data_IF_827457021360
#
_entry.id   IF_827457021360
#
_cell.length_a   1.000
_cell.length_b   1.000
_cell.length_c   1.000
_cell.angle_alpha   90.00
_cell.angle_beta   90.00
_cell.angle_gamma   90.00
#
_symmetry.space_group_name_H-M   'P 1'
#
loop_
_entity.id
_entity.type
_entity.pdbx_description
1 polymer ?
#
# COMPACT_ATOMS: atom_id res chain seq x y z
N UNK A 1 -12.34 -15.22 45.17
CA UNK A 1 -12.29 -15.28 46.42
C UNK A 1 -10.81 -14.57 47.09
N UNK A 2 -9.98 -14.18 48.04
CA UNK A 2 -9.37 -13.96 48.67
C UNK A 2 -8.60 -15.08 49.48
N UNK A 3 -8.27 -16.05 49.65
CA UNK A 3 -8.22 -16.95 50.87
C UNK A 3 -6.59 -16.79 51.77
N UNK A 4 -5.62 -16.49 51.05
CA UNK A 4 -4.36 -16.09 52.11
C UNK A 4 -3.74 -14.81 51.10
N UNK A 5 -3.37 -14.13 52.38
CA UNK A 5 -2.73 -12.70 52.32
C UNK A 5 -1.40 -12.82 53.15
N UNK A 6 -0.34 -12.76 52.42
CA UNK A 6 1.12 -12.89 53.27
C UNK A 6 1.89 -11.37 53.10
N UNK A 7 2.67 -10.82 54.29
CA UNK A 7 3.36 -9.62 54.00
C UNK A 7 4.06 -10.00 55.01
N UNK A 8 5.78 -9.34 54.15
CA UNK A 8 6.85 -9.49 54.88
C UNK A 8 7.74 -7.68 54.75
N UNK A 9 8.22 -7.35 55.61
CA UNK A 9 8.75 -6.56 55.60
C UNK A 9 8.36 -5.11 54.99
N UNK A 10 6.91 -4.68 55.40
CA UNK A 10 6.32 -4.00 55.23
C UNK A 10 5.93 -2.64 56.60
N UNK A 11 6.20 -1.77 56.49
CA UNK A 11 5.96 -0.68 57.35
C UNK A 11 6.32 -1.48 59.19
N UNK A 12 5.34 -1.52 59.15
CA UNK A 12 5.53 -2.51 61.00
C UNK A 12 5.01 -3.96 61.24
N UNK A 13 5.18 -4.43 59.74
CA UNK A 13 4.99 -5.70 59.58
C UNK A 13 6.35 -6.41 59.85
N UNK A 14 6.46 -7.70 60.48
CA UNK A 14 7.76 -8.13 59.99
C UNK A 14 7.51 -9.20 59.13
N UNK A 15 6.17 -10.09 59.56
CA UNK A 15 5.98 -11.07 58.73
C UNK A 15 4.63 -11.22 59.41
N UNK A 16 3.88 -11.39 58.15
CA UNK A 16 2.09 -11.39 58.62
C UNK A 16 1.75 -12.37 57.79
N UNK A 17 0.79 -13.43 58.26
CA UNK A 17 0.05 -14.20 57.31
C UNK A 17 -1.35 -14.31 57.97
N UNK A 18 -2.13 -13.77 56.98
CA UNK A 18 -3.68 -13.85 57.21
C UNK A 18 -4.46 -14.89 56.34
N UNK A 19 -5.40 -15.74 56.75
CA UNK A 19 -6.18 -16.48 55.78
C UNK A 19 -7.48 -15.71 56.19
N UNK A 20 -8.46 -16.20 54.96
CA UNK A 20 -9.65 -15.04 54.84
C UNK A 20 -10.86 -16.89 54.45
N UNK A 21 -11.75 -16.35 55.52
CA UNK A 21 -13.06 -17.65 55.15
C UNK A 21 -13.92 -16.60 53.89
N UNK A 22 -14.28 -17.83 54.20
CA UNK A 22 -16.06 -17.37 52.85
C UNK A 22 -17.22 -16.41 53.25
N UNK A 23 -17.38 -15.59 52.81
CA UNK A 23 -18.46 -14.61 53.01
C UNK A 23 -17.79 -13.35 54.22
N UNK A 24 -18.53 -12.66 55.28
CA UNK A 24 -17.94 -11.51 55.74
C UNK A 24 -17.08 -11.90 56.78
N UNK A 25 -15.37 -11.65 56.51
CA UNK A 25 -14.31 -11.11 57.32
C UNK A 25 -13.99 -9.92 58.06
N UNK A 26 -14.41 -9.98 59.51
CA UNK A 26 -14.48 -8.72 60.02
C UNK A 26 -12.71 -8.50 60.71
N UNK A 27 -12.24 -7.61 60.48
CA UNK A 27 -10.73 -7.06 61.15
C UNK A 27 -11.05 -6.21 61.97
N UNK A 28 -10.65 -6.68 63.28
CA UNK A 28 -10.97 -5.13 64.27
C UNK A 28 -9.34 -5.06 65.33
N UNK A 29 -9.69 -4.40 65.90
CA UNK A 29 -8.10 -3.98 66.49
C UNK A 29 -7.60 -2.83 66.84
N UNK A 30 -7.57 -2.55 68.29
CA UNK A 30 -7.17 -1.06 69.02
C UNK A 30 -6.89 0.32 68.52
N UNK A 31 -5.96 -0.32 67.54
CA UNK A 31 -5.49 0.89 66.57
C UNK A 31 -5.38 0.92 65.54
N UNK A 32 -6.15 2.13 64.51
CA UNK A 32 -6.21 1.91 62.85
C UNK A 32 -4.69 1.85 62.16
N UNK A 33 -3.84 1.83 62.70
CA UNK A 33 -2.69 1.63 61.85
C UNK A 33 -2.25 0.04 61.65
N UNK A 34 -2.72 -1.44 61.98
CA UNK A 34 -2.71 -2.58 61.22
C UNK A 34 -3.66 -2.99 60.64
N UNK A 35 -4.74 -2.62 60.16
CA UNK A 35 -5.80 -2.41 59.37
C UNK A 35 -5.21 -1.65 58.33
N UNK A 36 -4.87 -0.47 58.38
CA UNK A 36 -4.53 0.37 57.26
C UNK A 36 -3.35 -0.02 56.48
N UNK A 37 -2.38 -0.90 57.04
CA UNK A 37 -0.98 -1.51 56.48
C UNK A 37 -1.39 -2.40 55.40
N UNK A 38 -2.54 -3.26 56.19
CA UNK A 38 -3.27 -4.60 55.21
C UNK A 38 -3.68 -3.87 54.24
N UNK A 39 -4.51 -2.94 54.32
CA UNK A 39 -5.26 -2.52 53.17
C UNK A 39 -4.35 -2.03 52.03
N UNK A 40 -3.70 -1.04 52.77
CA UNK A 40 -2.32 -0.63 51.27
C UNK A 40 -1.22 -1.96 51.45
N UNK A 41 -1.48 -2.83 51.54
CA UNK A 41 -0.67 -4.05 51.16
C UNK A 41 -1.08 -4.42 50.23
N UNK A 42 -2.69 -4.68 50.00
CA UNK A 42 -3.67 -5.71 49.04
C UNK A 42 -3.62 -4.11 48.38
N UNK A 43 -3.57 -2.92 47.98
CA UNK A 43 -3.36 -2.02 46.97
C UNK A 43 -2.34 -1.94 46.37
N UNK A 44 -1.07 -2.14 47.24
CA UNK A 44 0.13 -2.46 46.48
C UNK A 44 0.43 -3.99 45.56
N UNK A 45 -0.39 -5.08 46.20
CA UNK A 45 -0.40 -6.00 45.59
C UNK A 45 -1.22 -6.13 44.15
N UNK A 46 -1.78 -5.07 43.97
CA UNK A 46 -3.20 -4.74 42.83
C UNK A 46 -2.74 -3.83 42.10
N UNK A 47 -1.21 -3.09 42.31
CA UNK A 47 -1.20 -1.92 41.11
C UNK A 47 -0.27 -1.21 41.55
N UNK A 48 -1.08 -0.67 42.80
CA UNK A 48 -0.80 1.06 43.30
C UNK A 48 0.62 1.04 43.26
N UNK A 49 0.94 2.27 43.64
CA UNK A 49 2.36 2.91 43.78
C UNK A 49 2.91 2.94 45.43
N UNK A 50 4.05 1.95 45.94
CA UNK A 50 3.93 1.96 47.05
C UNK A 50 5.85 3.03 47.74
N UNK A 51 5.45 3.94 48.29
CA UNK A 51 7.01 4.43 48.66
C UNK A 51 7.73 3.47 49.28
N UNK A 52 9.17 4.04 48.62
CA UNK A 52 10.09 3.14 49.29
C UNK A 52 10.28 3.26 51.20
N UNK A 53 9.82 4.10 51.29
CA UNK A 53 10.12 4.61 52.86
C UNK A 53 9.19 3.21 54.02
N UNK A 54 8.36 2.55 52.81
CA UNK A 54 7.35 1.90 53.70
C UNK A 54 8.09 0.58 53.58
N UNK A 55 9.36 0.08 53.01
CA UNK A 55 9.98 -0.86 52.97
C UNK A 55 10.34 -0.54 54.81
N UNK A 56 10.03 -1.55 55.52
CA UNK A 56 11.15 -1.60 56.68
C UNK A 56 12.75 -1.77 57.27
N UNK A 57 12.60 -0.55 58.25
CA UNK A 57 14.28 -0.60 58.07
C UNK A 57 14.51 -1.54 58.44
N UNK A 58 16.10 -1.85 58.17
CA UNK A 58 17.12 -2.62 58.13
C UNK A 58 17.00 -4.07 56.79
N UNK A 59 15.53 -4.20 56.46
CA UNK A 59 15.30 -5.03 55.10
C UNK A 59 15.54 -4.30 53.50
N UNK A 60 15.89 -5.35 53.12
CA UNK A 60 16.29 -4.73 51.20
C UNK A 60 14.86 -5.06 50.68
N UNK A 61 14.07 -5.90 51.12
CA UNK A 61 13.06 -5.69 50.26
C UNK A 61 11.67 -5.90 51.17
N UNK A 62 10.64 -5.18 50.47
CA UNK A 62 9.44 -5.83 51.05
C UNK A 62 8.66 -6.15 50.20
N UNK A 63 7.71 -7.36 50.28
CA UNK A 63 7.24 -9.00 49.85
C UNK A 63 5.73 -9.13 49.93
N UNK A 64 4.86 -8.70 48.92
CA UNK A 64 3.55 -9.32 49.48
C UNK A 64 2.68 -10.31 48.57
N UNK A 65 1.88 -11.42 49.17
CA UNK A 65 1.62 -11.91 48.51
C UNK A 65 0.08 -12.77 48.66
N UNK A 66 -0.76 -13.06 47.38
CA UNK A 66 -2.07 -13.46 47.98
C UNK A 66 -2.01 -14.68 47.19
N UNK A 67 -3.29 -15.44 47.78
CA UNK A 67 -3.86 -16.61 46.86
C UNK A 67 -5.37 -16.07 47.19
N UNK A 68 -5.88 -16.29 45.31
CA UNK A 68 -7.01 -16.16 45.48
C UNK A 68 -7.88 -17.30 44.15
N UNK A 69 -8.72 -17.72 45.09
CA UNK A 69 -9.85 -19.33 44.90
C UNK A 69 -10.81 -18.69 44.02
N UNK A 70 -10.72 -19.14 43.07
CA UNK A 70 -12.19 -19.01 41.81
C UNK A 70 -11.96 -18.49 40.91
N UNK A 71 -13.11 -18.97 40.20
CA UNK A 71 -13.23 -18.30 38.31
C UNK A 71 -14.83 -18.18 37.92
N UNK A 72 -15.13 -17.55 37.06
CA UNK A 72 -16.27 -17.79 36.52
C UNK A 72 -16.07 -18.98 35.45
N UNK A 73 -17.03 -20.12 35.69
CA UNK A 73 -17.55 -20.94 35.14
C UNK A 73 -17.06 -21.93 36.08
N UNK A 74 -17.05 -22.32 37.74
CA UNK A 74 -16.41 -23.62 37.72
C UNK A 74 -15.50 -24.47 37.94
N UNK A 75 -14.18 -23.95 37.69
CA UNK A 75 -12.71 -24.42 37.21
C UNK A 75 -12.50 -23.55 38.81
N UNK A 76 -11.15 -24.76 39.46
CA UNK A 76 -11.24 -24.26 40.85
C UNK A 76 -9.84 -23.71 40.57
N UNK A 77 -9.34 -22.73 39.66
CA UNK A 77 -8.21 -22.03 39.27
C UNK A 77 -7.54 -21.11 40.17
N UNK A 78 -6.90 -21.68 41.02
CA UNK A 78 -5.78 -20.74 41.84
C UNK A 78 -4.88 -19.40 41.27
N UNK A 79 -4.99 -18.37 41.78
CA UNK A 79 -4.09 -17.59 41.00
C UNK A 79 -3.42 -16.62 42.29
N UNK A 80 -1.94 -17.07 41.93
CA UNK A 80 -1.03 -16.39 43.25
C UNK A 80 -0.78 -15.25 42.19
N UNK A 81 -0.31 -14.21 43.21
CA UNK A 81 0.04 -13.02 42.96
C UNK A 81 1.08 -12.89 44.08
N UNK A 82 1.99 -12.01 43.73
CA UNK A 82 3.43 -11.67 44.24
C UNK A 82 3.77 -10.63 43.86
N UNK A 83 4.24 -9.44 44.87
CA UNK A 83 4.73 -8.09 44.25
C UNK A 83 5.91 -8.14 45.39
N UNK A 84 7.01 -7.44 44.86
CA UNK A 84 7.98 -6.95 45.59
C UNK A 84 8.83 -6.24 45.46
N UNK A 85 9.00 -4.75 46.55
CA UNK A 85 9.42 -3.82 46.43
C UNK A 85 10.99 -3.70 46.83
N UNK A 86 11.84 -3.43 46.12
CA UNK A 86 13.35 -2.94 46.63
C UNK A 86 13.68 -1.38 47.62
N UNK A 87 14.22 -1.72 48.61
CA UNK A 87 14.55 -0.20 49.45
C UNK A 87 15.71 -0.06 48.59
N UNK A 88 16.58 -0.66 48.22
CA UNK A 88 17.96 0.31 47.28
C UNK A 88 17.62 0.92 45.94
N UNK A 89 16.78 -0.10 44.86
CA UNK A 89 16.03 0.22 43.54
C UNK A 89 15.45 1.57 43.53
N UNK A 90 14.06 1.01 44.61
CA UNK A 90 12.69 1.99 44.56
C UNK A 90 12.28 0.96 43.49
N UNK A 91 12.45 -0.12 42.43
CA UNK A 91 11.63 -0.64 41.79
C UNK A 91 10.82 -1.86 42.51
N UNK A 92 9.88 -2.24 41.75
CA UNK A 92 8.84 -3.23 42.28
C UNK A 92 8.77 -4.17 41.10
N UNK A 93 8.97 -5.16 41.42
CA UNK A 93 8.44 -6.80 40.90
C UNK A 93 7.28 -7.08 40.69
N UNK A 94 6.85 -8.05 39.77
CA UNK A 94 5.03 -8.58 40.36
C UNK A 94 5.30 -10.01 39.41
N UNK A 95 4.99 -11.17 40.02
CA UNK A 95 4.41 -12.51 39.10
C UNK A 95 3.28 -12.68 39.97
N UNK A 96 2.93 -13.36 38.88
CA UNK A 96 1.18 -13.88 38.54
C UNK A 96 1.67 -15.57 38.31
N UNK A 97 1.07 -16.19 39.49
CA UNK A 97 1.49 -17.81 39.29
C UNK A 97 2.90 -18.13 38.79
N UNK A 98 4.25 -17.43 39.79
CA UNK A 98 5.29 -17.57 39.36
C UNK A 98 5.72 -17.09 38.11
N UNK A 99 5.43 -16.53 37.40
CA UNK A 99 5.42 -15.94 35.93
C UNK A 99 5.90 -14.08 36.10
N UNK A 100 6.90 -13.64 35.75
CA UNK A 100 6.96 -11.98 35.88
C UNK A 100 5.98 -11.18 34.93
N UNK A 101 5.01 -10.62 35.54
CA UNK A 101 4.05 -9.51 34.86
C UNK A 101 4.18 -8.27 34.77
N UNK A 102 3.44 -7.91 33.47
CA UNK A 102 3.35 -6.18 33.86
C UNK A 102 2.20 -5.90 34.39
N UNK A 103 2.26 -4.44 35.13
CA UNK A 103 1.70 -3.77 35.79
C UNK A 103 0.03 -3.64 35.31
N UNK A 104 0.17 -3.75 33.59
CA UNK A 104 -1.22 -3.18 32.85
C UNK A 104 -2.13 -5.04 33.05
N UNK A 105 -1.14 -6.02 32.80
CA UNK A 105 -1.66 -7.17 33.02
C UNK A 105 -2.55 -7.52 34.77
N UNK A 106 -1.97 -6.64 35.76
CA UNK A 106 -2.31 -6.92 37.09
C UNK A 106 -3.49 -5.73 37.16
N UNK A 107 -3.61 -4.81 36.68
CA UNK A 107 -4.91 -3.65 36.12
C UNK A 107 -5.65 -4.59 35.41
N UNK A 108 -5.68 -5.29 34.80
CA UNK A 108 -7.04 -6.08 34.29
C UNK A 108 -7.60 -7.48 34.98
N UNK A 109 -6.38 -7.68 35.82
CA UNK A 109 -6.82 -8.85 36.92
C UNK A 109 -7.73 -7.89 38.21
N UNK A 110 -7.10 -7.15 39.12
CA UNK A 110 -7.75 -6.44 39.70
C UNK A 110 -9.26 -6.28 39.83
N UNK A 111 -10.03 -5.94 38.19
CA UNK A 111 -11.27 -5.58 38.47
C UNK A 111 -12.00 -7.03 38.69
N UNK A 112 -11.46 -7.92 38.78
CA UNK A 112 -11.66 -9.36 38.54
C UNK A 112 -11.83 -9.64 40.15
N UNK A 113 -10.74 -9.18 40.41
CA UNK A 113 -10.22 -10.16 42.15
C UNK A 113 -10.51 -9.68 43.11
N UNK A 114 -10.83 -8.26 43.02
CA UNK A 114 -10.69 -7.42 44.55
C UNK A 114 -11.43 -6.05 43.82
N UNK A 115 -12.58 -6.13 44.81
CA UNK A 115 -13.22 -4.03 44.98
C UNK A 115 -12.72 -4.00 46.19
N UNK A 116 -11.90 -2.94 46.37
CA UNK A 116 -11.69 -1.76 47.01
C UNK A 116 -12.17 -0.76 47.04
N UNK A 117 -13.30 -0.60 48.13
CA UNK A 117 -14.15 0.39 48.76
C UNK A 117 -13.36 1.20 49.30
N UNK A 118 -12.43 2.60 48.63
CA UNK A 118 -11.43 3.01 49.64
C UNK A 118 -12.18 4.90 49.26
N UNK A 119 -10.96 5.83 49.91
CA UNK A 119 -11.40 7.14 49.54
C UNK A 119 -10.84 7.59 48.07
N UNK A 120 -10.19 6.76 47.59
CA UNK A 120 -9.97 6.71 46.26
C UNK A 120 -11.39 6.36 45.62
N UNK A 121 -12.47 5.25 45.62
CA UNK A 121 -13.40 5.22 45.07
C UNK A 121 -14.27 6.78 44.72
N UNK A 122 -14.15 7.07 45.82
CA UNK A 122 -14.79 8.81 45.96
C UNK A 122 -15.02 9.49 45.24
N UNK A 123 -13.30 9.51 44.38
CA UNK A 123 -13.21 10.13 43.41
C UNK A 123 -13.91 9.43 41.65
N UNK A 124 -14.09 8.04 42.06
CA UNK A 124 -15.02 7.61 40.42
C UNK A 124 -16.11 8.51 40.40
N UNK A 125 -16.63 8.33 41.64
CA UNK A 125 -17.98 8.93 42.28
C UNK A 125 -18.04 10.76 41.45
N UNK A 126 -17.15 11.23 41.58
CA UNK A 126 -17.28 12.33 40.63
C UNK A 126 -17.14 12.52 38.89
N UNK A 127 -17.00 11.72 38.53
CA UNK A 127 -16.68 11.41 37.20
C UNK A 127 -18.37 11.43 36.30
N UNK A 128 -18.79 12.20 35.84
CA UNK A 128 -19.74 12.48 35.01
C UNK A 128 -19.69 10.96 34.28
N UNK A 129 -18.77 10.62 33.52
CA UNK A 129 -18.82 9.03 32.80
C UNK A 129 -18.58 7.80 33.46
N UNK A 130 -18.37 7.90 35.07
CA UNK A 130 -19.01 7.24 36.00
C UNK A 130 -20.12 6.51 36.15
N UNK A 131 -21.34 7.99 36.56
CA UNK A 131 -22.48 7.77 36.70
C UNK A 131 -23.12 7.39 35.29
N UNK A 132 -23.03 7.63 34.10
CA UNK A 132 -23.55 7.30 32.66
C UNK A 132 -23.46 5.53 32.83
N UNK A 133 -21.91 5.05 33.06
CA UNK A 133 -21.54 3.97 33.11
C UNK A 133 -22.52 3.18 34.22
N UNK A 134 -22.94 4.00 35.42
CA UNK A 134 -23.39 3.12 36.60
C UNK A 134 -24.94 3.00 36.05
N UNK A 135 -25.56 4.24 35.73
CA UNK A 135 -27.01 4.48 35.14
C UNK A 135 -27.20 3.29 34.06
N UNK A 136 -26.16 3.00 33.16
CA UNK A 136 -26.51 2.48 31.66
C UNK A 136 -26.32 0.40 32.08
N UNK A 137 -26.21 0.83 32.98
CA UNK A 137 -26.08 -1.18 33.65
C UNK A 137 -27.32 -1.40 34.39
N UNK A 138 -28.60 -0.73 34.49
CA UNK A 138 -29.81 -0.66 35.16
C UNK A 138 -30.74 -0.30 34.12
N UNK A 139 -29.90 -0.24 32.72
CA UNK A 139 -31.31 0.16 31.21
C UNK A 139 -31.92 -1.28 31.07
N UNK A 140 -33.36 -1.23 30.84
CA UNK A 140 -34.14 -2.44 30.18
C UNK A 140 -33.59 -2.53 29.27
N UNK A 141 -32.97 -1.53 28.38
CA UNK A 141 -32.29 -2.15 27.17
C UNK A 141 -30.97 -2.13 26.72
N UNK A 142 -29.80 -2.80 27.68
CA UNK A 142 -28.93 -2.39 27.57
C UNK A 142 -27.79 -2.74 26.21
N UNK A 143 -28.25 -3.14 25.12
CA UNK A 143 -28.12 -3.17 23.26
C UNK A 143 -27.96 -1.81 22.84
N UNK A 144 -29.27 -1.01 23.48
CA UNK A 144 -29.56 0.35 22.92
C UNK A 144 -27.74 1.06 22.62
N UNK A 145 -27.22 1.16 24.23
CA UNK A 145 -25.70 1.82 24.04
C UNK A 145 -24.86 0.98 23.07
N UNK A 146 -25.52 0.08 22.54
CA UNK A 146 -24.24 -0.43 21.69
C UNK A 146 -24.28 -0.64 20.23
N UNK A 147 -26.13 -0.17 19.82
CA UNK A 147 -26.51 0.07 18.65
C UNK A 147 -26.00 1.59 18.51
N UNK A 148 -26.22 2.61 19.59
CA UNK A 148 -25.55 3.93 19.29
C UNK A 148 -24.08 3.93 19.04
N UNK A 149 -23.16 3.37 19.98
CA UNK A 149 -21.66 3.25 19.17
C UNK A 149 -21.21 2.77 17.82
N UNK A 150 -22.20 1.79 17.51
CA UNK A 150 -21.76 0.91 16.27
C UNK A 150 -22.91 2.01 15.25
N UNK A 151 -24.14 2.83 15.65
CA UNK A 151 -24.72 3.70 14.64
C UNK A 151 -23.62 4.76 14.55
N UNK A 152 -23.08 5.51 15.48
CA UNK A 152 -21.75 6.40 15.64
C UNK A 152 -20.45 6.22 14.50
N UNK A 153 -20.65 5.15 14.83
CA UNK A 153 -19.06 4.44 14.10
C UNK A 153 -19.02 4.45 12.52
N UNK A 154 -20.34 3.47 12.30
CA UNK A 154 -20.58 3.79 10.62
C UNK A 154 -20.92 5.22 10.42
N UNK A 155 -21.30 6.35 11.39
CA UNK A 155 -21.70 7.94 10.32
C UNK A 155 -20.40 8.57 10.39
N UNK A 156 -19.40 8.23 11.22
CA UNK A 156 -18.42 8.73 11.34
C UNK A 156 -17.63 8.28 10.51
N UNK A 157 -17.02 7.21 9.82
CA UNK A 157 -16.64 6.21 8.77
C UNK A 157 -17.24 6.67 7.37
N UNK A 158 -18.79 6.70 7.48
CA UNK A 158 -19.61 7.59 5.95
C UNK A 158 -18.96 8.87 5.54
N UNK A 159 -18.99 9.81 6.67
CA UNK A 159 -18.31 11.22 6.35
C UNK A 159 -17.00 11.47 6.36
N UNK A 160 -15.81 10.59 7.16
CA UNK A 160 -14.63 10.49 6.30
C UNK A 160 -14.79 9.86 5.24
N UNK A 161 -15.48 9.29 4.45
CA UNK A 161 -15.28 8.81 3.19
C UNK A 161 -16.05 9.67 2.07
N UNK A 162 -16.87 11.01 2.70
CA UNK A 162 -16.91 12.14 1.93
C UNK A 162 -15.97 12.53 1.76
N UNK A 163 -15.57 13.09 3.04
CA UNK A 163 -14.21 14.56 2.84
C UNK A 163 -13.11 13.45 2.07
N UNK A 164 -12.70 12.65 2.22
CA UNK A 164 -11.74 11.77 1.15
C UNK A 164 -12.29 11.36 -0.08
N UNK A 165 -13.37 11.54 -0.40
CA UNK A 165 -13.56 11.12 -2.66
C UNK A 165 -14.01 13.02 -2.85
N UNK A 166 -14.55 13.97 -1.85
CA UNK A 166 -14.64 14.99 -1.91
C UNK A 166 -12.46 15.95 -2.20
N UNK A 167 -11.87 15.42 -1.37
CA UNK A 167 -10.90 15.95 -1.73
C UNK A 167 -10.20 15.30 -2.98
N UNK A 168 -10.01 13.79 -3.13
CA UNK A 168 -9.75 13.51 -4.61
C UNK A 168 -9.97 14.11 -6.09
N UNK A 169 -11.84 15.04 -5.65
CA UNK A 169 -12.42 15.29 -6.85
C UNK A 169 -12.01 16.21 -6.85
N UNK A 170 -11.91 17.08 -5.73
CA UNK A 170 -11.16 18.84 -5.92
C UNK A 170 -9.75 18.42 -6.58
N UNK A 171 -8.96 17.87 -6.40
CA UNK A 171 -7.56 17.72 -7.23
C UNK A 171 -7.75 17.17 -8.55
N UNK A 172 -8.68 16.61 -8.70
CA UNK A 172 -9.19 15.83 -10.25
C UNK A 172 -9.30 17.44 -11.20
N UNK A 173 -10.56 17.84 -10.51
CA UNK A 173 -10.85 19.26 -11.06
C UNK A 173 -10.11 20.31 -11.15
N UNK A 174 -9.23 20.48 -10.34
CA UNK A 174 -8.03 21.50 -10.78
C UNK A 174 -7.00 21.10 -11.99
N UNK A 175 -6.64 19.51 -12.09
CA UNK A 175 -6.18 18.91 -13.03
C UNK A 175 -7.17 18.84 -14.54
N UNK A 176 -8.48 18.66 -14.52
CA UNK A 176 -9.43 18.35 -15.09
C UNK A 176 -9.14 18.90 -16.56
N UNK A 177 -8.73 20.85 -17.07
CA UNK A 177 -8.41 21.07 -18.17
C UNK A 177 -6.73 20.56 -18.66
N UNK A 178 -5.65 20.10 -18.36
CA UNK A 178 -4.66 19.40 -18.32
C UNK A 178 -4.89 18.04 -18.56
N UNK A 179 -5.79 17.91 -18.17
CA UNK A 179 -6.10 15.57 -18.57
C UNK A 179 -6.82 16.01 -19.64
N UNK A 180 -7.72 17.03 -20.06
CA UNK A 180 -8.20 17.08 -21.01
C UNK A 180 -7.48 17.68 -22.36
N UNK A 181 -6.93 18.52 -22.58
CA UNK A 181 -5.69 19.13 -22.91
C UNK A 181 -4.58 17.48 -23.44
N UNK A 182 -4.03 16.94 -22.65
CA UNK A 182 -3.50 15.47 -22.08
C UNK A 182 -4.34 14.66 -23.25
N UNK A 183 -5.42 14.27 -22.98
CA UNK A 183 -6.23 13.00 -23.64
C UNK A 183 -6.31 14.10 -25.14
N UNK A 184 -6.65 14.74 -24.97
CA UNK A 184 -6.72 15.39 -26.88
C UNK A 184 -5.56 15.44 -27.64
N UNK A 185 -4.64 15.57 -27.04
CA UNK A 185 -3.48 16.02 -27.95
C UNK A 185 -2.43 14.27 -28.21
N UNK A 186 -2.96 13.40 -26.78
CA UNK A 186 -2.72 11.79 -27.27
C UNK A 186 -3.85 11.59 -28.43
N UNK A 187 -4.67 11.90 -28.80
CA UNK A 187 -5.95 10.91 -29.04
C UNK A 187 -5.88 11.08 -30.81
N UNK A 188 -5.26 12.58 -31.12
CA UNK A 188 -4.94 12.95 -32.17
C UNK A 188 -4.05 11.81 -33.22
N UNK A 189 -2.80 11.80 -32.35
CA UNK A 189 -1.52 10.92 -33.12
C UNK A 189 -2.10 9.45 -32.96
N UNK A 190 -3.25 9.30 -31.81
CA UNK A 190 -3.08 7.70 -31.26
C UNK A 190 -2.66 6.54 -31.66
N UNK A 191 -1.34 6.62 -30.71
CA UNK A 191 0.37 5.96 -30.64
C UNK A 191 -0.32 4.75 -30.40
N UNK A 192 0.53 3.45 -30.98
CA UNK A 192 0.52 2.33 -30.32
C UNK A 192 1.60 2.01 -29.78
N UNK A 193 1.54 0.63 -28.70
CA UNK A 193 2.31 0.43 -27.88
C UNK A 193 3.88 -0.17 -29.20
N UNK A 194 4.87 -0.56 -29.24
CA UNK A 194 5.61 -1.01 -29.91
C UNK A 194 5.70 -0.01 -31.42
N UNK A 195 5.04 0.67 -31.43
CA UNK A 195 5.06 1.53 -32.72
C UNK A 195 6.30 2.47 -33.87
N UNK A 196 6.74 2.64 -32.71
CA UNK A 196 8.19 3.08 -32.81
C UNK A 196 9.14 2.31 -33.58
N UNK A 197 9.12 1.31 -32.89
CA UNK A 197 10.16 0.46 -32.81
C UNK A 197 9.98 -0.69 -33.85
N UNK A 198 9.07 -0.93 -34.49
CA UNK A 198 8.26 -1.30 -35.71
C UNK A 198 8.75 -0.45 -36.93
N UNK A 199 8.65 0.82 -36.86
CA UNK A 199 8.90 1.62 -38.08
C UNK A 199 10.27 2.19 -37.94
N UNK A 200 11.57 1.98 -36.74
CA UNK A 200 12.56 2.04 -37.50
C UNK A 200 13.13 1.10 -37.99
N UNK A 201 12.77 -0.34 -37.28
CA UNK A 201 13.47 -1.37 -38.50
C UNK A 201 12.87 -1.57 -39.93
N UNK A 202 11.60 -1.21 -39.95
CA UNK A 202 10.87 -0.95 -41.52
C UNK A 202 11.62 0.25 -41.99
N UNK A 203 12.05 1.09 -41.60
CA UNK A 203 13.27 2.38 -42.20
C UNK A 203 14.18 1.63 -42.73
N UNK A 204 15.20 1.23 -41.37
CA UNK A 204 16.42 1.07 -42.01
C UNK A 204 15.98 -0.27 -43.44
N UNK A 205 15.17 -1.03 -43.20
CA UNK A 205 15.27 -2.24 -44.21
C UNK A 205 15.21 -1.36 -45.73
N UNK A 206 14.16 -0.55 -45.72
CA UNK A 206 13.87 0.02 -46.95
C UNK A 206 15.26 1.46 -47.46
N UNK A 207 15.95 1.75 -46.33
CA UNK A 207 16.94 2.34 -46.42
C UNK A 207 18.06 1.67 -47.13
N UNK A 208 18.25 0.22 -46.32
CA UNK A 208 19.52 -0.67 -46.71
C UNK A 208 19.19 -1.02 -48.63
N UNK A 209 17.81 -1.31 -48.91
CA UNK A 209 17.35 -1.51 -50.09
C UNK A 209 17.56 -0.74 -50.92
N UNK A 210 16.92 0.80 -50.75
CA UNK A 210 17.36 2.16 -51.29
C UNK A 210 19.01 2.01 -51.78
N UNK A 211 19.58 1.69 -51.08
CA UNK A 211 21.47 2.11 -51.15
C UNK A 211 22.05 1.01 -52.07
N UNK A 212 20.77 -0.65 -52.11
CA UNK A 212 21.06 -1.69 -52.75
C UNK A 212 21.37 -1.00 -53.86
N UNK A 213 20.21 -0.36 -54.70
CA UNK A 213 19.34 -0.16 -55.67
C UNK A 213 20.54 1.02 -56.34
N UNK A 214 20.92 1.96 -55.49
CA UNK A 214 21.65 2.88 -55.89
C UNK A 214 23.69 2.26 -55.97
N UNK A 215 23.55 1.48 -55.41
CA UNK A 215 24.70 0.53 -55.89
C UNK A 215 24.88 -0.50 -57.12
N UNK A 216 23.10 -0.78 -57.82
CA UNK A 216 22.99 -1.64 -58.69
C UNK A 216 23.37 -0.85 -59.76
N UNK A 217 22.33 0.29 -59.73
CA UNK A 217 22.46 1.58 -60.59
C UNK A 217 23.88 1.80 -61.08
N UNK A 218 24.58 1.85 -60.66
CA UNK A 218 26.07 2.48 -60.25
C UNK A 218 27.03 1.35 -61.22
N UNK A 219 26.57 -0.19 -60.66
CA UNK A 219 27.44 -1.13 -61.48
C UNK A 219 26.85 -1.53 -62.84
N UNK A 220 25.68 -1.00 -63.23
CA UNK A 220 25.16 -0.55 -64.14
C UNK A 220 25.63 0.29 -65.12
N UNK A 221 26.01 1.49 -64.81
CA UNK A 221 26.75 2.35 -65.51
C UNK A 221 27.67 2.15 -65.86
N UNK A 222 28.45 1.72 -64.65
CA UNK A 222 30.00 1.02 -65.09
C UNK A 222 30.18 -0.10 -66.34
N UNK A 223 29.09 -0.47 -66.57
CA UNK A 223 28.70 -1.63 -67.70
C UNK A 223 28.78 -1.10 -68.85
N UNK A 224 27.44 0.05 -68.99
CA UNK A 224 26.84 0.00 -70.10
C UNK A 224 27.01 1.58 -70.42
N UNK A 225 27.74 2.64 -69.67
CA UNK A 225 28.54 3.51 -70.32
C UNK A 225 28.57 3.62 -71.52
N UNK A 226 27.98 4.44 -72.74
CA UNK A 226 28.18 4.50 -74.15
C UNK A 226 30.24 4.71 -73.90
N UNK A 227 30.44 4.32 -74.66
CA UNK A 227 31.79 4.29 -75.54
C UNK A 227 33.21 4.11 -74.33
N UNK A 228 32.68 4.39 -72.85
CA UNK A 228 33.52 4.20 -71.79
C UNK A 228 33.45 2.64 -71.14
N UNK A 229 32.56 2.50 -71.28
CA UNK A 229 31.49 0.88 -70.22
C UNK A 229 32.41 -0.34 -70.82
N UNK A 230 32.40 -1.27 -69.75
CA UNK A 230 33.22 -2.44 -69.99
C UNK A 230 32.75 -2.95 -71.30
N UNK A 231 31.66 -3.28 -71.43
CA UNK A 231 31.20 -3.61 -72.89
C UNK A 231 31.77 -2.96 -74.23
N UNK A 232 31.78 -2.07 -73.86
CA UNK A 232 32.27 -0.94 -75.23
C UNK A 232 33.89 -1.35 -75.32
N UNK A 233 34.60 -0.84 -74.01
CA UNK A 233 36.16 -1.17 -73.98
C UNK A 233 36.51 -2.99 -74.29
N UNK A 234 35.28 -4.10 -73.97
CA UNK A 234 36.22 -4.69 -74.11
C UNK A 234 35.77 -5.80 -75.57
N UNK A 235 34.65 -4.75 -76.24
CA UNK A 235 34.81 -5.32 -77.61
C UNK A 235 35.38 -4.24 -78.39
N UNK A 236 35.58 -3.36 -78.36
CA UNK A 236 37.60 -2.62 -78.78
C UNK A 236 38.15 -3.48 -78.54
N UNK A 237 39.04 -3.65 -77.65
CA UNK A 237 40.29 -5.04 -77.36
C UNK A 237 39.74 -6.42 -78.24
N UNK A 238 38.79 -7.17 -78.41
CA UNK A 238 38.79 -7.72 -78.91
C UNK A 238 38.92 -8.21 -80.30
N UNK A 239 38.55 -6.78 -80.77
CA UNK A 239 38.65 -6.49 -82.37
C UNK A 239 40.27 -6.15 -82.32
N UNK A 240 40.83 -5.20 -81.39
CA UNK A 240 42.58 -5.30 -81.50
C UNK A 240 42.69 -6.57 -81.28
N UNK A 241 42.80 -7.63 -80.89
CA UNK A 241 43.51 -8.81 -80.97
C UNK A 241 43.31 -9.42 -82.33
N UNK A 242 41.85 -9.98 -83.03
CA UNK A 242 41.53 -10.31 -83.97
C UNK A 242 42.60 -9.63 -84.78
N UNK A 243 42.75 -8.30 -84.84
CA UNK A 243 43.44 -8.01 -85.77
C UNK A 243 45.09 -7.87 -85.85
N UNK A 244 45.39 -8.57 -84.48
CA UNK A 244 46.88 -8.73 -84.38
C UNK A 244 46.67 -10.12 -84.36
N UNK A 245 45.92 -11.40 -84.45
CA UNK A 245 46.34 -12.34 -84.37
C UNK A 245 45.96 -12.65 -86.24
N UNK A 246 45.18 -12.17 -86.99
CA UNK A 246 45.16 -12.23 -88.35
C UNK A 246 46.47 -11.50 -89.04
N UNK A 247 46.93 -10.51 -88.54
CA UNK A 247 47.95 -10.10 -89.28
C UNK A 247 49.42 -10.75 -88.76
N UNK A 248 49.45 -12.03 -87.21
CA UNK A 248 50.68 -12.37 -87.38
C UNK A 248 50.77 -14.23 -87.67
N UNK A 249 49.62 -14.26 -88.90
CA UNK A 249 50.60 -15.40 -89.70
C UNK A 249 49.79 -15.59 -91.76
N UNK A 250 51.03 -15.51 -91.96
CA UNK A 250 52.16 -16.95 -92.13
C UNK A 250 53.35 -16.27 -92.01
N UNK A 251 53.49 -15.14 -92.00
CA UNK A 251 55.02 -14.38 -91.79
C UNK A 251 56.17 -14.29 -90.82
N UNK A 252 55.17 -14.58 -89.57
CA UNK A 252 55.87 -14.83 -88.44
C UNK A 252 55.96 -16.48 -87.55
N UNK A 253 55.48 -17.54 -88.14
CA UNK A 253 55.44 -18.56 -87.72
C UNK A 253 56.78 -19.12 -88.46
N UNK A 254 56.91 -18.98 -89.55
CA UNK A 254 58.25 -19.71 -90.38
C UNK A 254 59.37 -18.90 -89.40
N UNK A 255 59.64 -17.64 -88.45
CA UNK A 255 60.66 -17.66 -87.62
C UNK A 255 61.07 -17.76 -86.37
N UNK A 256 59.53 -18.03 -85.68
CA UNK A 256 59.71 -18.37 -84.26
C UNK A 256 59.52 -20.18 -84.25
N UNK A 257 59.09 -21.19 -85.21
CA UNK A 257 59.31 -22.53 -85.02
C UNK A 257 60.51 -22.56 -85.01
N UNK A 258 61.99 -21.98 -86.02
CA UNK A 258 63.14 -22.41 -85.12
C UNK A 258 63.86 -22.34 -83.60
N UNK A 259 63.10 -21.09 -83.22
CA UNK A 259 63.75 -21.38 -82.07
C UNK A 259 62.89 -21.66 -80.43
N UNK A 260 61.68 -22.60 -80.89
CA UNK A 260 61.31 -23.61 -79.85
C UNK A 260 61.23 -24.80 -79.97
N UNK A 261 62.15 -25.66 -80.33
CA UNK A 261 62.09 -26.67 -80.65
C UNK A 261 62.68 -27.78 -79.06
N UNK A 262 62.47 -26.98 -78.18
CA UNK A 262 62.91 -27.77 -76.74
C UNK A 262 62.12 -27.75 -76.20
N UNK A 263 61.54 -28.66 -75.86
CA UNK A 263 60.40 -29.54 -75.12
C UNK A 263 58.55 -29.33 -74.83
N UNK A 264 58.74 -30.12 -75.59
CA UNK A 264 57.07 -31.02 -75.84
C UNK A 264 57.18 -32.13 -74.55
N UNK A 265 56.10 -31.84 -73.97
CA UNK A 265 55.55 -33.09 -72.83
C UNK A 265 53.74 -32.63 -73.09
N UNK A 266 53.62 -33.66 -73.44
CA UNK A 266 52.05 -33.95 -74.02
C UNK A 266 51.29 -34.10 -72.67
N UNK A 267 50.78 -32.91 -72.48
CA UNK A 267 49.30 -32.90 -71.82
C UNK A 267 48.89 -30.88 -71.85
N UNK A 268 49.57 -30.32 -73.19
CA UNK A 268 49.04 -29.04 -73.15
C UNK A 268 47.79 -29.11 -73.79
N UNK A 269 46.70 -28.48 -72.93
CA UNK A 269 44.98 -27.57 -73.74
C UNK A 269 45.69 -27.10 -74.98
N UNK A 270 44.68 -26.74 -76.04
CA UNK A 270 44.65 -26.03 -77.24
C UNK A 270 44.86 -25.14 -76.50
N UNK A 271 45.71 -24.02 -77.05
CA UNK A 271 45.86 -22.31 -77.57
C UNK A 271 44.33 -21.97 -77.26
N UNK A 272 43.62 -21.84 -76.62
CA UNK A 272 42.42 -20.92 -77.29
C UNK A 272 42.94 -19.67 -76.95
N UNK A 273 42.42 -19.29 -78.37
CA UNK A 273 42.35 -17.96 -79.21
C UNK A 273 42.48 -17.05 -78.11
N UNK A 274 43.19 -16.24 -78.15
CA UNK A 274 42.84 -14.73 -76.86
C UNK A 274 41.78 -13.94 -77.33
N UNK A 275 41.06 -14.05 -78.33
CA UNK A 275 39.79 -13.36 -78.73
C UNK A 275 38.62 -14.32 -78.85
N UNK A 276 39.10 -15.66 -78.36
CA UNK A 276 37.77 -16.53 -78.01
C UNK A 276 37.54 -16.23 -76.22
N UNK A 277 38.29 -16.32 -75.66
CA UNK A 277 38.73 -16.20 -74.36
C UNK A 277 37.90 -14.64 -73.89
N UNK A 278 38.33 -13.35 -74.60
CA UNK A 278 37.50 -12.49 -74.36
C UNK A 278 35.89 -12.64 -74.97
N UNK A 279 35.83 -13.38 -76.01
CA UNK A 279 33.96 -13.34 -76.41
C UNK A 279 33.75 -13.95 -75.14
N UNK A 280 34.38 -15.06 -74.74
CA UNK A 280 33.05 -15.33 -73.32
C UNK A 280 33.13 -14.74 -71.82
N UNK A 281 34.46 -13.95 -71.98
CA UNK A 281 34.28 -13.20 -70.71
C UNK A 281 33.26 -11.77 -71.15
N UNK A 282 33.03 -11.29 -72.59
CA UNK A 282 32.25 -10.53 -73.12
C UNK A 282 30.56 -11.22 -72.53
N UNK A 283 30.35 -12.49 -72.87
CA UNK A 283 29.04 -13.20 -72.53
C UNK A 283 28.63 -12.86 -70.54
N UNK A 284 29.79 -13.25 -69.72
CA UNK A 284 30.01 -13.04 -68.63
C UNK A 284 29.38 -11.97 -68.22
N UNK A 285 29.90 -11.03 -68.63
CA UNK A 285 29.63 -9.58 -68.70
C UNK A 285 27.87 -9.40 -68.93
N UNK A 286 27.56 -9.86 -69.81
CA UNK A 286 25.87 -9.64 -69.98
C UNK A 286 25.02 -10.65 -68.72
N UNK A 287 25.75 -11.80 -68.63
CA UNK A 287 25.14 -12.57 -67.95
C UNK A 287 25.01 -11.65 -66.27
N UNK A 288 26.29 -11.15 -66.03
CA UNK A 288 26.08 -10.19 -65.06
C UNK A 288 25.65 -8.70 -64.67
N UNK A 289 25.07 -8.36 -66.00
CA UNK A 289 24.04 -7.07 -66.26
C UNK A 289 22.86 -7.87 -66.05
N UNK A 290 22.42 -8.80 -66.83
CA UNK A 290 21.13 -9.29 -67.02
C UNK A 290 20.64 -9.46 -64.99
N UNK A 291 21.94 -10.21 -64.06
CA UNK A 291 21.46 -10.08 -63.22
C UNK A 291 21.55 -9.50 -61.70
N UNK A 292 21.70 -7.76 -62.27
CA UNK A 292 21.83 -7.09 -61.97
C UNK A 292 20.81 -6.03 -62.04
N UNK A 293 20.55 -6.36 -63.47
CA UNK A 293 18.79 -5.75 -63.59
C UNK A 293 17.70 -6.36 -63.14
N UNK A 294 18.03 -7.55 -63.16
CA UNK A 294 16.93 -8.48 -62.35
C UNK A 294 16.67 -7.69 -60.54
N UNK A 295 17.68 -7.56 -59.85
CA UNK A 295 17.82 -7.04 -58.67
C UNK A 295 16.93 -5.28 -58.58
N UNK A 296 16.79 -4.85 -59.78
CA UNK A 296 16.34 -3.33 -59.49
C UNK A 296 15.20 -2.95 -59.37
N UNK A 297 14.48 -3.39 -59.35
CA UNK A 297 12.69 -3.85 -59.64
C UNK A 297 12.37 -3.42 -58.56
N UNK A 298 12.62 -2.51 -57.43
CA UNK A 298 11.60 -2.25 -56.30
C UNK A 298 11.50 -0.54 -56.16
N UNK A 299 10.64 0.05 -57.13
CA UNK A 299 10.63 1.50 -57.15
C UNK A 299 9.52 1.53 -56.44
N UNK A 300 8.83 0.88 -55.40
CA UNK A 300 7.35 1.21 -54.68
C UNK A 300 8.01 1.99 -52.66
N UNK A 301 9.91 1.41 -52.86
CA UNK A 301 9.71 1.16 -51.45
C UNK A 301 10.52 3.23 -50.95
N UNK A 302 10.26 4.47 -52.25
CA UNK A 302 10.47 5.68 -51.77
C UNK A 302 8.98 6.38 -51.02
N UNK A 303 8.04 6.09 -51.80
CA UNK A 303 6.74 6.25 -51.24
C UNK A 303 6.31 5.97 -49.71
N UNK A 304 6.89 4.42 -49.64
CA UNK A 304 6.89 4.01 -48.49
C UNK A 304 7.72 4.89 -47.28
N UNK A 305 8.53 5.18 -47.25
CA UNK A 305 9.82 5.70 -46.82
C UNK A 305 9.29 6.75 -46.32
N UNK A 306 8.93 8.18 -47.30
CA UNK A 306 8.14 9.35 -46.46
C UNK A 306 6.85 8.88 -45.93
N UNK A 307 6.46 7.99 -45.60
CA UNK A 307 5.18 7.70 -45.14
C UNK A 307 5.64 7.39 -43.70
N UNK A 308 6.60 6.33 -43.41
CA UNK A 308 7.43 6.20 -42.46
C UNK A 308 8.34 7.48 -41.68
N UNK A 309 8.67 8.01 -42.16
CA UNK A 309 9.45 9.56 -41.82
C UNK A 309 8.16 10.53 -41.25
N UNK A 310 7.20 10.90 -42.24
CA UNK A 310 6.00 11.53 -41.29
C UNK A 310 5.82 10.78 -40.00
N UNK A 311 5.52 9.49 -39.88
CA UNK A 311 4.60 8.97 -39.01
C UNK A 311 5.78 9.10 -37.83
N UNK A 312 6.85 8.54 -37.70
CA UNK A 312 8.08 8.62 -36.39
C UNK A 312 8.02 10.07 -36.69
N UNK A 313 7.67 11.32 -37.28
CA UNK A 313 8.10 12.77 -37.39
C UNK A 313 6.87 13.27 -36.18
N UNK A 314 5.47 12.15 -36.43
CA UNK A 314 4.56 12.83 -35.72
C UNK A 314 4.89 12.41 -34.05
N UNK A 315 5.10 10.72 -34.67
CA UNK A 315 5.24 10.21 -32.96
C UNK A 315 6.44 11.02 -31.74
N UNK A 316 7.47 11.80 -32.68
CA UNK A 316 8.72 12.49 -32.19
C UNK A 316 7.80 13.65 -31.53
N UNK A 317 7.26 14.72 -32.37
CA UNK A 317 6.72 15.40 -32.00
C UNK A 317 5.17 15.79 -30.49
N UNK A 318 4.76 14.44 -30.17
CA UNK A 318 3.87 14.00 -29.45
C UNK A 318 5.08 13.98 -28.25
N UNK A 319 6.19 12.69 -28.45
CA UNK A 319 7.00 12.81 -27.31
C UNK A 319 7.62 14.09 -26.37
N UNK A 320 8.52 15.01 -27.70
CA UNK A 320 8.42 16.32 -27.08
C UNK A 320 7.32 17.44 -26.41
N UNK A 321 5.72 17.42 -26.49
CA UNK A 321 4.86 18.07 -25.57
C UNK A 321 4.65 17.32 -24.75
N UNK A 322 5.01 15.87 -24.56
CA UNK A 322 4.60 15.37 -23.47
C UNK A 322 5.39 14.88 -22.51
N UNK A 323 6.55 15.26 -23.25
CA UNK A 323 8.09 15.11 -22.45
C UNK A 323 8.37 13.84 -21.73
N UNK A 324 7.87 12.92 -22.75
CA UNK A 324 8.15 11.62 -22.23
C UNK A 324 8.21 10.22 -23.13
N UNK A 325 8.46 9.52 -22.83
CA UNK A 325 8.78 8.18 -23.93
C UNK A 325 6.97 7.67 -24.50
N UNK A 326 6.92 7.26 -25.57
CA UNK A 326 6.21 6.54 -26.26
C UNK A 326 5.70 5.73 -25.65
N UNK A 327 6.18 4.40 -24.55
CA UNK A 327 5.38 3.25 -23.58
C UNK A 327 5.08 4.21 -22.44
N UNK A 328 5.47 5.13 -21.87
CA UNK A 328 4.13 5.57 -20.82
C UNK A 328 3.38 6.76 -21.01
N UNK A 329 3.77 7.70 -22.49
CA UNK A 329 2.43 7.71 -23.10
C UNK A 329 1.41 7.51 -23.74
N UNK A 330 1.15 5.84 -23.60
CA UNK A 330 0.38 4.95 -23.94
C UNK A 330 -0.53 5.14 -22.11
N UNK A 331 0.37 4.39 -21.26
CA UNK A 331 0.13 4.78 -20.04
C UNK A 331 -0.77 5.32 -19.51
N UNK A 332 0.00 6.98 -19.19
CA UNK A 332 -0.83 7.99 -19.30
C UNK A 332 -1.94 8.10 -20.39
N UNK A 333 -2.20 7.98 -21.23
CA UNK A 333 -3.68 7.97 -21.90
C UNK A 333 -4.62 7.12 -20.88
N UNK A 334 -3.98 5.71 -20.21
CA UNK A 334 -5.09 5.04 -20.11
C UNK A 334 -5.61 5.53 -18.31
N UNK A 335 -4.52 6.31 -17.74
CA UNK A 335 -4.37 7.47 -16.50
C UNK A 335 -5.34 8.00 -16.85
N UNK A 336 -5.01 8.94 -17.75
CA UNK A 336 -6.24 10.55 -18.06
C UNK A 336 -7.50 10.03 -18.14
N UNK A 337 -7.68 8.89 -19.06
CA UNK A 337 -9.05 8.09 -19.45
C UNK A 337 -9.94 7.79 -18.48
N UNK A 338 -9.31 6.91 -17.42
CA UNK A 338 -9.25 6.59 -15.97
C UNK A 338 -10.15 7.65 -15.00
N UNK A 339 -9.35 8.77 -14.95
CA UNK A 339 -9.48 9.92 -14.04
C UNK A 339 -10.64 10.71 -14.24
N UNK A 340 -10.84 10.77 -15.61
CA UNK A 340 -11.50 11.93 -16.43
C UNK A 340 -12.98 11.12 -16.32
N UNK A 341 -12.95 9.53 -16.39
CA UNK A 341 -14.60 8.98 -16.35
C UNK A 341 -14.81 9.10 -14.66
N UNK A 342 -13.87 8.69 -13.73
CA UNK A 342 -14.21 8.76 -12.38
C UNK A 342 -14.33 9.78 -11.91
N UNK A 343 -13.89 11.07 -12.48
CA UNK A 343 -14.45 12.39 -12.24
C UNK A 343 -16.05 12.86 -12.67
N UNK A 344 -16.33 11.76 -13.70
CA UNK A 344 -18.19 11.74 -14.25
C UNK A 344 -18.59 10.87 -13.51
N UNK A 345 -18.76 9.64 -12.96
CA UNK A 345 -19.01 8.77 -12.15
C UNK A 345 -18.89 9.28 -10.72
N UNK A 346 -18.39 9.95 -10.09
CA UNK A 346 -18.08 10.24 -8.65
C UNK A 346 -19.26 11.07 -8.47
N UNK A 347 -20.23 12.01 -9.23
CA UNK A 347 -21.09 13.06 -9.15
C UNK A 347 -22.56 11.77 -8.51
N UNK A 348 -21.82 10.80 -8.66
CA UNK A 348 -23.47 9.96 -8.66
C UNK A 348 -23.43 8.56 -6.86
N UNK A 349 -21.97 8.84 -6.75
CA UNK A 349 -21.54 8.23 -5.37
C UNK A 349 -21.68 9.23 -4.42
N UNK A 350 -21.20 10.52 -4.64
CA UNK A 350 -21.57 11.31 -3.97
C UNK A 350 -22.83 11.68 -3.32
N UNK A 351 -23.84 11.61 -4.22
CA UNK A 351 -25.32 11.91 -4.00
C UNK A 351 -25.69 10.69 -3.27
N UNK A 352 -25.25 9.45 -3.56
CA UNK A 352 -25.91 7.86 -2.86
C UNK A 352 -24.94 8.44 -1.29
N UNK A 353 -23.69 8.82 -1.18
CA UNK A 353 -23.32 8.98 0.15
C UNK A 353 -23.90 9.91 0.78
N UNK A 354 -24.07 10.90 0.50
CA UNK A 354 -25.22 12.40 1.24
C UNK A 354 -25.95 11.79 1.44
N UNK A 355 -26.56 10.87 1.01
CA UNK A 355 -28.23 10.00 1.02
C UNK A 355 -28.00 9.05 2.61
N UNK A 356 -26.80 8.07 2.13
CA UNK A 356 -26.62 7.50 3.53
C UNK A 356 -25.67 8.12 4.61
N UNK A 357 -25.14 9.00 4.65
CA UNK A 357 -25.19 10.09 5.56
C UNK A 357 -26.79 10.53 6.01
N UNK A 358 -27.29 11.42 5.24
CA UNK A 358 -28.72 11.22 6.83
C UNK A 358 -28.95 10.41 7.15
N UNK A 359 -29.55 9.57 5.96
CA UNK A 359 -30.29 7.81 6.61
C UNK A 359 -29.47 7.50 8.03
N UNK A 360 -28.26 7.44 8.07
CA UNK A 360 -27.36 7.27 9.73
C UNK A 360 -27.46 8.06 10.78
N UNK A 361 -27.85 9.53 10.03
CA UNK A 361 -27.77 10.41 10.95
C UNK A 361 -29.12 10.64 11.47
N UNK A 362 -30.05 10.42 10.42
CA UNK A 362 -31.78 10.01 11.38
C UNK A 362 -31.90 8.69 12.06
N UNK A 363 -31.05 7.92 11.59
CA UNK A 363 -31.26 6.34 12.46
C UNK A 363 -30.52 6.63 13.86
N UNK A 364 -29.40 7.35 14.14
CA UNK A 364 -28.85 7.92 14.90
C UNK A 364 -29.68 8.72 16.26
N UNK A 365 -30.10 9.73 15.47
CA UNK A 365 -31.58 10.31 16.15
C UNK A 365 -32.40 10.11 16.83
N UNK A 366 -32.89 8.51 16.07
CA UNK A 366 -33.69 8.08 16.84
C UNK A 366 -33.67 6.94 18.07
N UNK A 367 -32.17 6.41 17.77
CA UNK A 367 -31.57 5.57 18.61
C UNK A 367 -31.31 6.54 20.21
N UNK A 368 -30.41 7.79 20.11
CA UNK A 368 -30.13 8.68 20.82
C UNK A 368 -31.61 9.08 21.59
N UNK A 369 -32.95 9.33 21.12
CA UNK A 369 -34.07 9.57 22.02
C UNK A 369 -34.77 7.88 22.62
N UNK A 370 -34.41 7.28 21.92
CA UNK A 370 -34.93 6.12 22.82
C UNK A 370 -34.24 5.62 23.91
N UNK A 371 -32.75 5.86 24.11
CA UNK A 371 -32.28 6.07 25.22
C UNK A 371 -32.08 6.89 26.16
N UNK A 372 -32.20 7.99 25.12
CA UNK A 372 -32.94 9.05 26.63
C UNK A 372 -33.95 8.89 27.22
N UNK A 373 -34.66 8.30 26.70
CA UNK A 373 -36.18 8.17 27.27
C UNK A 373 -35.87 7.06 28.46
N UNK A 374 -35.14 5.50 27.76
CA UNK A 374 -35.02 4.18 28.98
C UNK A 374 -33.60 5.60 30.07
N UNK A 375 -32.97 5.70 29.66
CA UNK A 375 -32.19 6.67 30.92
C UNK A 375 -33.19 7.27 31.76
N UNK A 376 -34.26 8.17 31.56
CA UNK A 376 -34.39 8.82 32.04
C UNK A 376 -35.78 8.05 33.59
N UNK A 377 -36.63 6.96 32.52
CA UNK A 377 -37.49 6.05 33.41
C UNK A 377 -36.32 5.38 34.46
N UNK A 378 -35.10 4.89 34.14
CA UNK A 378 -34.21 4.07 34.81
C UNK A 378 -33.83 4.85 36.07
N UNK A 379 -33.41 6.10 35.76
CA UNK A 379 -32.62 7.07 36.67
C UNK A 379 -33.85 7.24 37.59
N UNK A 380 -35.33 7.16 37.21
CA UNK A 380 -36.15 7.59 38.59
C UNK A 380 -36.16 6.79 39.58
N UNK A 381 -36.82 5.14 38.67
CA UNK A 381 -36.25 3.79 39.42
C UNK A 381 -35.16 3.27 40.37
N UNK A 382 -33.77 3.78 39.56
CA UNK A 382 -32.36 3.49 40.55
C UNK A 382 -32.41 4.51 41.61
N UNK A 383 -32.88 5.64 41.37
CA UNK A 383 -32.52 6.81 42.02
C UNK A 383 -33.82 6.15 43.51
N UNK A 384 -34.93 6.29 43.41
CA UNK A 384 -35.97 5.56 44.37
C UNK A 384 -35.36 4.77 45.35
N UNK A 385 -34.89 3.52 44.47
CA UNK A 385 -34.66 2.27 45.06
C UNK A 385 -32.85 2.86 45.94
N UNK A 386 -32.06 3.97 45.43
CA UNK A 386 -30.90 4.25 46.25
C UNK A 386 -30.97 4.35 47.38
N UNK A 387 -32.53 5.75 47.29
CA UNK A 387 -32.66 6.45 47.98
C UNK A 387 -33.16 5.44 49.38
N UNK A 388 -33.93 5.12 49.42
CA UNK A 388 -34.24 3.76 50.20
C UNK A 388 -33.30 2.94 50.60
N UNK A 389 -32.50 2.32 50.39
CA UNK A 389 -31.32 1.61 50.89
C UNK A 389 -30.71 2.24 51.65
N UNK A 390 -29.96 3.51 51.28
CA UNK A 390 -29.45 4.79 51.69
C UNK A 390 -30.11 4.67 53.58
N UNK A 391 -30.96 5.33 53.25
CA UNK A 391 -31.98 5.23 54.44
C UNK A 391 -32.07 4.28 55.19
N UNK A 392 -32.10 3.02 54.99
CA UNK A 392 -32.04 1.92 55.77
C UNK A 392 -30.45 1.61 56.64
N UNK A 393 -29.68 2.47 55.81
CA UNK A 393 -28.06 2.12 56.41
C UNK A 393 -28.13 3.29 57.23
N UNK A 394 -29.20 4.21 57.65
CA UNK A 394 -29.07 4.79 58.97
C UNK A 394 -28.94 7.09 58.26
N UNK A 395 -28.69 6.98 56.47
CA UNK A 395 -28.82 8.25 56.22
C UNK A 395 -30.35 8.60 56.32
N UNK A 396 -29.82 10.22 56.42
CA UNK A 396 -31.36 11.17 56.98
C UNK A 396 -32.21 11.09 55.49
N UNK A 397 -33.81 10.80 56.41
CA UNK A 397 -35.05 10.71 55.85
C UNK A 397 -34.55 12.09 54.43
N UNK A 398 -34.39 13.01 54.93
CA UNK A 398 -34.34 13.97 53.90
C UNK A 398 -33.32 13.95 52.85
N UNK A 399 -32.61 12.88 52.39
CA UNK A 399 -31.59 12.05 51.36
C UNK A 399 -32.22 12.10 50.49
N UNK A 400 -32.10 13.14 49.33
CA UNK A 400 -32.50 13.08 47.83
C UNK A 400 -31.69 12.72 46.61
N UNK A 401 -31.93 11.53 46.01
CA UNK A 401 -31.36 11.29 45.25
C UNK A 401 -31.65 11.14 44.03
N UNK A 402 -31.11 12.20 43.16
CA UNK A 402 -31.74 12.92 41.37
C UNK A 402 -30.41 12.45 40.53
N UNK A 403 -30.73 12.33 39.17
CA UNK A 403 -30.40 11.87 38.29
C UNK A 403 -30.17 13.31 37.42
N UNK A 404 -29.47 14.45 37.23
CA UNK A 404 -29.87 15.10 36.10
C UNK A 404 -29.07 14.88 34.71
N UNK A 405 -29.99 15.82 33.61
CA UNK A 405 -29.33 15.12 32.13
C UNK A 405 -28.56 16.43 31.54
N UNK A 406 -27.08 16.11 31.63
CA UNK A 406 -26.43 17.28 30.78
C UNK A 406 -26.58 16.90 28.64
N UNK A 407 -26.98 17.72 28.29
CA UNK A 407 -26.67 17.38 27.14
C UNK A 407 -24.66 17.65 26.49
N UNK A 408 -24.76 16.52 25.47
CA UNK A 408 -23.48 16.32 25.39
C UNK A 408 -23.53 16.14 23.55
N UNK A 409 -22.88 16.99 23.21
CA UNK A 409 -22.91 17.27 21.39
C UNK A 409 -21.79 15.51 20.97
N UNK A 410 -22.53 14.79 20.62
CA UNK A 410 -21.33 13.90 20.04
C UNK A 410 -21.18 13.36 18.45
N UNK A 411 -21.93 14.41 17.86
CA UNK A 411 -21.56 13.96 16.52
C UNK A 411 -22.25 15.61 16.05
N UNK A 412 -22.28 16.57 15.23
CA UNK A 412 -22.57 17.87 15.22
C UNK A 412 -24.59 17.62 14.56
N UNK A 413 -24.95 18.49 15.40
CA UNK A 413 -26.31 19.06 15.43
C UNK A 413 -26.99 17.48 16.23
N UNK A 414 -26.16 15.93 16.77
CA UNK A 414 -26.90 15.13 17.53
C UNK A 414 -26.25 15.67 18.99
N UNK A 415 -26.90 15.03 19.90
CA UNK A 415 -26.92 15.35 21.42
C UNK A 415 -27.48 14.55 22.03
N UNK A 416 -26.55 13.57 22.86
CA UNK A 416 -26.65 12.73 24.25
C UNK A 416 -26.87 13.35 24.96
N UNK A 417 -27.98 12.99 25.91
CA UNK A 417 -28.42 13.39 27.25
C UNK A 417 -27.72 12.66 28.12
N UNK A 418 -26.08 12.76 28.79
CA UNK A 418 -25.62 12.02 29.30
C UNK A 418 -26.13 12.27 31.30
N UNK A 419 -26.47 11.03 31.95
CA UNK A 419 -27.19 11.57 33.28
C UNK A 419 -25.52 11.50 33.97
N UNK A 420 -26.25 12.44 35.28
CA UNK A 420 -25.18 12.91 36.14
C UNK A 420 -25.95 12.89 37.87
N UNK A 421 -25.18 11.82 38.76
CA UNK A 421 -25.85 11.70 39.82
C UNK A 421 -25.67 12.88 40.71
N UNK A 422 -26.79 13.27 41.27
CA UNK A 422 -26.91 14.72 42.87
C UNK A 422 -27.25 13.82 43.69
N UNK A 423 -26.66 14.16 44.74
CA UNK A 423 -27.58 13.81 46.13
C UNK A 423 -27.27 14.99 46.85
N UNK A 424 -28.24 15.11 47.32
CA UNK A 424 -28.89 16.58 48.40
C UNK A 424 -29.47 16.34 49.50
#
# INVERSE_FOLDING_TARGET
MLELLRIRNLALIDDLELEFGPGLNVITGETGAGKSFILRALDFLLGEKLAVNLVRPGHDKARVEAVFVGGENGSSSETVIRRELSAQSGRSRVWVNDELASQDSLKRLRSRLILHASQHSQQQLRLPSFHARLLDRFLEQPELVREKDRRLTKLSALVDRQCELEERLRDLRERKDLLEYQRSEIAKVNPKPGEEEELEVRKQVLRDLAQAQQHVDSAIELLCTPDTGLHDALGKLRKAVLNLESTVSPRIAETVSEVAEVEASETAPKPVSDAEALLQFGEHLHDLERRLRGLARTQTAQGELESIEARLWELSQLKRKMKRPLEEIVRLKEEVDANLSYLEASGLDLKQLERDIEQARSDLAETLAALDEDRRRTATDVGGRLGRDLRELGFSEHLNIEFTFAPLEIFPGLTEHRPRLLWA
#
